data_IF_389214995991
#
_entry.id   IF_389214995991
#
_cell.length_a   1.000
_cell.length_b   1.000
_cell.length_c   1.000
_cell.angle_alpha   90.00
_cell.angle_beta   90.00
_cell.angle_gamma   90.00
#
_symmetry.space_group_name_H-M   'P 1'
#
loop_
_entity.id
_entity.type
_entity.pdbx_description
1 polymer ?
#
# COMPACT_ATOMS: atom_id res chain seq x y z
N UNK A 1 2.45 -23.79 19.03
CA UNK A 1 2.92 -23.60 19.11
C UNK A 1 2.71 -23.28 18.17
N UNK A 2 2.67 -23.02 17.59
CA UNK A 2 2.65 -21.96 16.68
C UNK A 2 2.59 -21.65 16.06
N UNK A 3 2.99 -21.87 15.73
CA UNK A 3 3.15 -21.30 14.81
C UNK A 3 3.30 -20.93 13.74
N UNK A 4 2.93 -19.80 14.14
CA UNK A 4 3.26 -19.45 13.17
C UNK A 4 3.40 -18.28 12.99
N UNK A 5 3.75 -18.34 13.09
CA UNK A 5 3.81 -17.63 12.87
C UNK A 5 3.81 -17.19 12.35
N UNK A 6 4.00 -16.88 12.03
CA UNK A 6 4.64 -16.09 11.59
C UNK A 6 4.75 -14.82 11.38
N UNK A 7 4.59 -14.62 10.78
CA UNK A 7 4.80 -13.47 10.33
C UNK A 7 4.50 -12.08 11.03
N UNK A 8 5.03 -11.42 10.81
CA UNK A 8 4.94 -10.34 11.14
C UNK A 8 3.58 -9.52 11.56
N UNK A 9 2.97 -10.30 10.35
CA UNK A 9 1.76 -9.64 10.15
C UNK A 9 0.85 -10.17 11.61
N UNK A 10 1.16 -11.02 12.04
CA UNK A 10 0.72 -11.32 12.80
C UNK A 10 0.54 -10.77 14.36
N UNK A 11 0.44 -9.81 14.17
CA UNK A 11 0.31 -9.01 15.28
C UNK A 11 -1.57 -8.47 15.02
N UNK A 12 -2.07 -9.79 13.61
CA UNK A 12 -3.18 -9.36 13.54
C UNK A 12 -3.76 -8.51 12.38
N UNK A 13 -2.72 -7.53 12.09
CA UNK A 13 -2.61 -7.22 10.58
C UNK A 13 -2.38 -8.00 9.58
N UNK A 14 -2.92 -8.11 8.12
CA UNK A 14 -2.47 -9.28 7.25
C UNK A 14 -2.89 -8.37 5.52
N UNK A 15 -2.15 -8.54 5.02
CA UNK A 15 -2.22 -7.86 3.81
C UNK A 15 -1.92 -8.50 2.67
N UNK A 16 -2.83 -8.39 1.78
CA UNK A 16 -3.15 -9.40 0.73
C UNK A 16 -3.25 -8.39 -1.08
N UNK A 17 -2.60 -9.66 -1.81
CA UNK A 17 -3.04 -8.77 -2.99
C UNK A 17 -1.73 -8.03 -3.25
N UNK A 18 -0.81 -7.59 -2.59
CA UNK A 18 -0.15 -6.62 -3.20
C UNK A 18 0.78 -6.45 -3.97
N UNK A 19 -0.33 -5.49 -4.67
CA UNK A 19 1.05 -5.52 -6.57
C UNK A 19 1.04 -4.36 -7.08
N UNK A 20 1.91 -4.02 -7.71
CA UNK A 20 1.70 -3.12 -8.78
C UNK A 20 1.91 -3.42 -10.55
N UNK A 21 1.51 -2.67 -10.87
CA UNK A 21 2.54 -2.71 -12.69
C UNK A 21 3.19 -1.71 -13.24
N UNK A 22 4.01 -2.39 -13.42
CA UNK A 22 5.44 -1.63 -13.91
C UNK A 22 4.85 -0.44 -14.77
N UNK A 23 4.97 1.14 -14.70
CA UNK A 23 4.63 1.75 -15.52
C UNK A 23 5.26 1.74 -16.97
N UNK A 24 4.64 2.34 -17.69
CA UNK A 24 4.52 2.03 -19.75
C UNK A 24 6.21 2.57 -19.44
N UNK A 25 6.62 2.40 -20.68
CA UNK A 25 8.13 3.12 -21.23
C UNK A 25 8.04 4.30 -21.07
N UNK A 26 9.25 4.87 -20.55
CA UNK A 26 8.96 6.84 -19.96
C UNK A 26 8.49 7.17 -19.00
N UNK A 27 7.82 6.34 -18.57
CA UNK A 27 7.13 6.94 -16.96
C UNK A 27 8.09 6.29 -15.98
N UNK A 28 8.53 7.13 -14.73
CA UNK A 28 8.90 7.12 -13.54
C UNK A 28 7.78 6.34 -12.47
N UNK A 29 6.35 6.37 -12.66
CA UNK A 29 5.66 6.64 -11.64
C UNK A 29 4.37 5.16 -11.99
N UNK A 30 3.86 4.55 -10.84
CA UNK A 30 2.93 3.39 -11.09
C UNK A 30 2.27 3.43 -9.41
N UNK A 31 1.05 2.73 -9.45
CA UNK A 31 0.05 3.28 -8.37
C UNK A 31 -0.03 1.38 -8.07
N UNK A 32 0.31 1.26 -6.76
CA UNK A 32 -0.10 -0.10 -6.04
C UNK A 32 -1.11 0.06 -5.35
N UNK A 33 -1.77 -1.43 -5.14
CA UNK A 33 -3.03 -2.01 -4.84
C UNK A 33 -3.02 -2.82 -4.07
N UNK A 34 -3.67 -3.32 -2.81
CA UNK A 34 -3.47 -3.98 -2.27
C UNK A 34 -4.98 -3.92 -1.00
N UNK A 35 -5.28 -5.13 -0.53
CA UNK A 35 -5.93 -5.25 0.75
C UNK A 35 -5.64 -5.20 2.38
N UNK A 36 -5.55 -4.58 2.94
CA UNK A 36 -5.24 -4.32 4.67
C UNK A 36 -6.11 -4.94 5.47
N UNK A 37 -6.23 -6.07 6.33
CA UNK A 37 -7.37 -6.21 6.77
C UNK A 37 -6.49 -6.04 8.36
N UNK A 38 -7.70 -6.00 9.33
CA UNK A 38 -7.34 -5.53 10.67
C UNK A 38 -7.91 -6.84 11.38
N UNK A 39 -7.81 -7.80 11.99
CA UNK A 39 -8.30 -8.68 12.78
C UNK A 39 -7.87 -8.52 14.11
N UNK A 40 -7.19 -7.21 14.78
CA UNK A 40 -7.33 -7.35 16.16
C UNK A 40 -8.67 -6.65 16.15
N UNK A 41 -8.68 -5.91 18.15
CA UNK A 41 -9.75 -5.77 18.39
C UNK A 41 -9.56 -4.67 18.98
N UNK A 42 -8.49 -3.46 17.91
CA UNK A 42 -8.37 -2.28 18.70
C UNK A 42 -8.63 -1.88 17.22
N UNK A 43 -8.48 -0.12 16.93
CA UNK A 43 -8.27 0.36 15.63
C UNK A 43 -6.32 0.46 15.11
N UNK A 44 -5.94 0.39 13.98
CA UNK A 44 -4.92 0.77 13.99
C UNK A 44 -5.07 1.79 12.98
N UNK A 45 -4.07 3.04 13.43
CA UNK A 45 -3.82 3.79 12.02
C UNK A 45 -2.26 4.50 11.48
N UNK A 46 -2.40 4.40 10.01
CA UNK A 46 -1.25 4.24 9.32
C UNK A 46 -0.75 5.50 8.88
N UNK A 47 0.16 5.63 9.21
CA UNK A 47 0.39 7.43 9.11
C UNK A 47 1.33 7.25 7.65
N UNK A 48 2.09 6.28 7.09
CA UNK A 48 3.64 6.18 5.98
C UNK A 48 3.40 5.10 5.56
N UNK A 49 3.75 4.92 4.48
CA UNK A 49 4.21 3.83 3.56
C UNK A 49 6.26 3.98 2.98
N UNK A 50 6.92 2.83 3.34
CA UNK A 50 7.85 3.34 3.49
C UNK A 50 8.89 1.87 2.24
N UNK A 51 9.27 1.96 1.35
CA UNK A 51 9.95 0.74 0.43
C UNK A 51 11.52 1.02 0.07
N UNK A 52 11.75 0.06 0.00
CA UNK A 52 13.62 -0.18 -0.24
C UNK A 52 13.42 0.19 -1.95
N UNK A 53 14.85 1.28 -2.18
CA UNK A 53 15.26 1.84 -3.29
C UNK A 53 13.47 2.50 -3.97
N UNK A 54 12.26 2.92 -3.70
CA UNK A 54 11.70 3.69 -4.55
C UNK A 54 10.99 4.55 -3.84
N UNK A 55 10.55 5.33 -3.96
CA UNK A 55 9.66 6.26 -3.28
C UNK A 55 8.06 5.97 -3.08
N UNK A 56 7.34 5.94 -1.92
CA UNK A 56 6.03 5.24 -2.11
C UNK A 56 5.46 6.73 -1.46
N UNK A 57 4.04 7.10 -1.73
CA UNK A 57 3.21 7.59 -0.54
C UNK A 57 1.76 7.26 -0.98
N UNK A 58 0.79 7.71 0.00
CA UNK A 58 -0.25 7.35 -0.18
C UNK A 58 -1.37 8.18 -0.50
N UNK A 59 -2.03 7.85 -1.27
CA UNK A 59 -2.73 8.84 -2.44
C UNK A 59 -4.34 8.69 -2.37
N UNK A 60 -5.37 9.30 -2.28
CA UNK A 60 -6.83 9.00 -2.70
C UNK A 60 -6.99 9.64 -4.06
N UNK A 61 -8.37 8.90 -4.93
CA UNK A 61 -9.30 10.02 -5.72
C UNK A 61 -10.13 10.51 -5.25
N UNK A 62 -10.21 11.81 -5.27
CA UNK A 62 -11.73 12.57 -4.72
C UNK A 62 -12.56 12.85 -6.26
N UNK A 63 -13.43 13.40 -5.80
CA UNK A 63 -14.29 14.10 -6.94
C UNK A 63 -14.38 15.65 -6.16
N UNK A 64 -13.93 16.67 -7.14
CA UNK A 64 -14.29 17.77 -6.35
C UNK A 64 -15.61 18.62 -6.65
N UNK A 65 -16.59 19.47 -5.75
CA UNK A 65 -17.60 19.94 -6.36
C UNK A 65 -18.06 20.40 -7.57
N UNK A 66 -16.78 20.30 -8.57
CA UNK A 66 -17.45 20.88 -9.78
C UNK A 66 -16.97 19.24 -10.92
N UNK A 67 -17.28 18.33 -10.09
CA UNK A 67 -17.00 16.82 -10.91
C UNK A 67 -15.61 16.31 -11.44
N UNK A 68 -14.52 17.34 -10.93
CA UNK A 68 -13.02 17.18 -11.31
C UNK A 68 -12.83 15.82 -10.42
N UNK A 69 -12.02 15.48 -11.26
CA UNK A 69 -11.01 14.11 -10.30
C UNK A 69 -9.63 14.47 -10.29
N UNK A 70 -9.51 13.98 -8.90
CA UNK A 70 -7.99 14.95 -8.57
C UNK A 70 -7.28 13.70 -7.75
N UNK A 71 -6.22 13.28 -7.52
CA UNK A 71 -5.42 12.41 -6.46
C UNK A 71 -5.25 13.78 -5.20
N UNK A 72 -5.46 13.20 -4.11
CA UNK A 72 -4.82 13.60 -3.17
C UNK A 72 -4.00 12.71 -2.38
N UNK A 73 -2.65 13.16 -1.43
CA UNK A 73 -2.34 12.69 -0.90
C UNK A 73 -2.88 12.58 0.51
N UNK A 74 -2.71 11.58 1.22
CA UNK A 74 -3.57 10.90 1.99
C UNK A 74 -2.27 11.15 3.35
N UNK A 75 -2.46 12.10 4.48
CA UNK A 75 -1.73 11.93 5.39
C UNK A 75 -1.64 10.50 6.28
N UNK A 76 -2.88 10.39 6.63
CA UNK A 76 -3.10 9.21 7.55
C UNK A 76 -4.21 8.10 7.05
N UNK A 77 -4.24 6.47 7.73
CA UNK A 77 -6.14 6.55 7.55
C UNK A 77 -6.21 5.41 8.75
N UNK A 78 -7.01 4.74 8.66
CA UNK A 78 -7.18 4.44 9.80
C UNK A 78 -8.30 2.41 9.60
N UNK A 79 -7.71 1.49 10.06
CA UNK A 79 -8.62 0.75 9.53
C UNK A 79 -9.14 -0.22 11.05
N UNK A 80 -10.50 0.21 11.31
CA UNK A 80 -11.37 -0.03 12.28
C UNK A 80 -11.00 -1.40 13.08
N UNK A 81 -11.56 -2.06 14.46
CA UNK A 81 -11.18 -3.41 14.44
C UNK A 81 -12.40 -4.59 13.67
N UNK A 82 -11.22 -5.34 13.24
CA UNK A 82 -11.84 -6.62 13.12
C UNK A 82 -12.77 -6.10 11.15
N UNK A 83 -11.97 -5.41 10.67
CA UNK A 83 -12.17 -4.22 9.49
C UNK A 83 -11.33 -4.07 8.83
N UNK A 84 -11.66 -3.81 7.39
CA UNK A 84 -10.68 -4.10 6.45
C UNK A 84 -10.62 -2.74 5.08
N UNK A 85 -9.43 -2.20 4.41
CA UNK A 85 -9.43 -1.39 3.70
C UNK A 85 -8.49 -2.28 2.41
N UNK A 86 -9.59 -1.58 1.23
CA UNK A 86 -9.06 -2.01 -0.01
C UNK A 86 -8.65 -0.56 -0.68
N UNK A 87 -7.31 -1.03 -1.24
CA UNK A 87 -6.15 0.08 -2.39
C UNK A 87 -6.82 -0.83 -3.59
N UNK A 88 -7.98 -0.09 -4.40
CA UNK A 88 -7.75 -0.25 -5.70
C UNK A 88 -7.98 1.02 -6.67
N UNK A 89 -7.95 1.09 -8.07
CA UNK A 89 -8.17 1.85 -8.86
C UNK A 89 -9.23 2.55 -8.77
N UNK A 90 -9.30 3.95 -8.72
CA UNK A 90 -10.21 5.05 -8.50
C UNK A 90 -10.60 5.45 -7.05
N UNK A 91 -9.37 4.90 -5.87
CA UNK A 91 -10.03 5.20 -4.62
C UNK A 91 -8.82 4.78 -4.26
N UNK A 92 -8.26 4.59 -2.64
CA UNK A 92 -7.15 4.70 -2.29
C UNK A 92 -6.42 3.82 -2.85
N UNK A 93 -4.82 4.55 -3.01
CA UNK A 93 -3.84 4.04 -3.81
C UNK A 93 -2.34 3.97 -3.33
N UNK A 94 -1.41 3.69 -4.23
CA UNK A 94 0.12 3.86 -3.21
C UNK A 94 0.67 4.35 -4.54
N UNK A 95 0.85 4.94 -4.40
CA UNK A 95 1.92 5.62 -5.73
C UNK A 95 3.28 5.69 -5.69
N UNK A 96 3.92 5.12 -6.72
CA UNK A 96 5.52 4.96 -6.48
C UNK A 96 5.88 5.80 -7.11
N UNK A 97 7.49 6.25 -7.54
CA UNK A 97 7.92 6.62 -7.95
C UNK A 97 9.89 6.46 -7.36
N UNK A 98 10.52 6.07 -8.72
CA UNK A 98 11.69 6.36 -8.84
C UNK A 98 11.68 4.44 -9.54
N UNK A 99 10.98 4.32 -10.05
CA UNK A 99 10.62 3.22 -10.64
C UNK A 99 11.64 2.48 -12.27
N UNK A 100 12.24 3.74 -12.37
CA UNK A 100 13.14 3.73 -13.99
C UNK A 100 13.65 2.48 -13.83
N UNK A 101 14.69 2.97 -12.72
CA UNK A 101 15.85 1.79 -12.88
C UNK A 101 15.81 0.80 -12.10
N UNK A 102 14.41 0.31 -11.34
CA UNK A 102 13.54 -0.68 -10.48
C UNK A 102 13.42 -1.85 -11.37
N UNK A 103 14.32 -2.91 -11.04
CA UNK A 103 14.52 -4.68 -12.03
C UNK A 103 13.64 -5.67 -11.35
N UNK A 104 13.26 -5.48 -10.08
CA UNK A 104 12.97 -6.93 -9.60
C UNK A 104 11.41 -7.05 -9.41
N UNK A 105 11.58 -8.23 -8.95
CA UNK A 105 10.08 -8.81 -9.48
C UNK A 105 9.15 -8.53 -8.05
N UNK A 106 9.65 -8.09 -6.78
CA UNK A 106 9.11 -8.06 -5.47
C UNK A 106 9.46 -6.76 -5.14
N UNK A 107 9.31 -5.85 -4.71
CA UNK A 107 9.36 -4.74 -3.63
C UNK A 107 8.83 -4.82 -2.47
N UNK A 108 9.69 -4.38 -1.64
CA UNK A 108 9.71 -4.76 -0.01
C UNK A 108 9.41 -2.94 0.94
N UNK A 109 8.41 -3.39 1.15
CA UNK A 109 7.53 -2.26 1.54
C UNK A 109 7.58 -2.13 3.22
N UNK A 110 6.87 -1.09 3.92
CA UNK A 110 6.47 -1.35 4.96
C UNK A 110 5.10 -0.30 5.54
N UNK A 111 4.43 -0.43 5.71
CA UNK A 111 3.39 0.27 6.27
C UNK A 111 3.74 0.85 8.18
N UNK A 112 3.59 2.06 8.40
CA UNK A 112 4.18 2.63 9.74
C UNK A 112 2.61 3.19 10.62
N UNK A 113 2.58 2.96 11.91
CA UNK A 113 1.63 3.35 12.30
C UNK A 113 2.04 4.51 13.21
N UNK A 114 0.79 4.94 13.80
CA UNK A 114 1.07 6.09 14.48
C UNK A 114 1.59 6.12 15.71
N UNK A 115 1.51 4.79 16.05
CA UNK A 115 2.32 4.17 17.29
C UNK A 115 3.39 3.86 17.30
N UNK A 116 4.22 3.83 16.55
CA UNK A 116 5.16 3.01 16.28
C UNK A 116 5.60 1.62 15.53
N UNK A 117 4.44 1.13 15.16
CA UNK A 117 4.66 -0.40 14.41
C UNK A 117 5.09 -0.29 13.24
N UNK A 118 5.89 -1.12 12.71
CA UNK A 118 6.26 -1.40 11.49
C UNK A 118 5.65 -2.35 10.83
N UNK A 119 4.62 -2.65 9.51
CA UNK A 119 4.24 -3.79 8.92
C UNK A 119 4.88 -4.56 7.47
N UNK A 120 6.01 -4.51 7.53
CA UNK A 120 6.36 -5.45 6.91
C UNK A 120 5.51 -6.54 5.63
N UNK A 121 5.78 -6.01 4.38
CA UNK A 121 4.85 -6.81 3.39
C UNK A 121 5.79 -6.65 1.92
N UNK A 122 5.55 -7.47 1.11
CA UNK A 122 6.12 -6.70 -0.41
C UNK A 122 5.44 -6.79 -1.31
N UNK A 123 5.08 -6.03 -2.70
CA UNK A 123 4.81 -6.10 -3.48
C UNK A 123 5.28 -7.14 -4.77
N UNK A 124 4.05 -7.38 -5.51
CA UNK A 124 4.35 -8.26 -6.88
C UNK A 124 4.44 -7.01 -7.73
N UNK A 125 5.79 -7.23 -8.38
CA UNK A 125 5.92 -6.32 -9.38
C UNK A 125 5.01 -6.99 -10.78
N UNK A 126 4.58 -6.87 -11.18
CA UNK A 126 4.24 -6.96 -12.94
C UNK A 126 4.42 -6.36 -13.93
N UNK A 127 4.06 -7.21 -14.86
CA UNK A 127 4.47 -6.44 -16.10
C UNK A 127 3.34 -5.96 -16.99
N UNK A 128 3.30 -4.96 -17.32
CA UNK A 128 2.07 -4.32 -18.15
C UNK A 128 1.80 -4.99 -19.50
N UNK A 129 1.73 -6.16 -19.79
CA UNK A 129 2.21 -6.75 -20.97
C UNK A 129 1.08 -6.55 -21.97
N UNK A 130 0.94 -6.31 -22.67
CA UNK A 130 -0.69 -6.49 -23.48
C UNK A 130 -0.57 -6.75 -24.45
#
# INVERSE_FOLDING_TARGET
>A
MLPGCNDSSDRGIIIKDAHLYMPLEGSDMAAGYLRLENHQLKKIIISSIECKKVKASLHETVIDLEGMIKMKKLEMFSVGPESHVNFIPGGMHIMFSGLKEFKESILMCAFLSVSGIEIPFVFEVRTNEK
#
